data_IF_338034017055
#
_entry.id   IF_338034017055
#
_cell.length_a   1.000
_cell.length_b   1.000
_cell.length_c   1.000
_cell.angle_alpha   90.00
_cell.angle_beta   90.00
_cell.angle_gamma   90.00
#
_symmetry.space_group_name_H-M   'P 1'
#
loop_
_entity.id
_entity.type
_entity.pdbx_description
1 polymer ?
#
# COMPACT_ATOMS: atom_id res chain seq x y z
N UNK A 1 -30.59 -51.73 -39.18
CA UNK A 1 -31.68 -51.24 -37.39
C UNK A 1 -30.99 -51.42 -36.30
N UNK A 2 -30.72 -50.61 -35.73
CA UNK A 2 -30.51 -50.82 -34.15
C UNK A 2 -28.74 -50.65 -34.25
N UNK A 3 -27.82 -49.99 -33.14
CA UNK A 3 -28.68 -48.76 -32.24
C UNK A 3 -27.05 -48.22 -31.72
N UNK A 4 -27.26 -47.02 -31.53
CA UNK A 4 -25.79 -46.40 -30.89
C UNK A 4 -25.96 -46.71 -29.31
N UNK A 5 -24.64 -46.41 -29.02
CA UNK A 5 -24.26 -46.36 -27.98
C UNK A 5 -23.06 -45.27 -28.07
N UNK A 6 -23.15 -43.79 -27.29
CA UNK A 6 -21.93 -43.01 -27.71
C UNK A 6 -21.85 -43.49 -25.90
N UNK A 7 -21.01 -43.11 -25.04
CA UNK A 7 -19.99 -43.52 -24.17
C UNK A 7 -19.29 -41.80 -23.98
N UNK A 8 -19.82 -40.77 -23.86
CA UNK A 8 -18.87 -39.38 -23.18
C UNK A 8 -18.02 -40.11 -21.99
N UNK A 9 -17.11 -40.20 -21.90
CA UNK A 9 -16.63 -39.93 -20.57
C UNK A 9 -15.85 -38.91 -20.07
N UNK A 10 -16.26 -37.91 -19.70
CA UNK A 10 -16.38 -36.99 -19.10
C UNK A 10 -16.04 -36.78 -17.65
N UNK A 11 -14.64 -37.39 -17.06
CA UNK A 11 -14.12 -36.85 -15.89
C UNK A 11 -12.20 -36.27 -15.80
N UNK A 12 -11.85 -35.67 -16.96
CA UNK A 12 -10.40 -35.21 -15.92
C UNK A 12 -10.70 -33.73 -15.41
N UNK A 13 -10.57 -33.74 -14.02
CA UNK A 13 -10.57 -32.42 -13.21
C UNK A 13 -9.24 -32.10 -13.55
N UNK A 14 -9.60 -30.58 -14.43
CA UNK A 14 -8.33 -29.64 -14.24
C UNK A 14 -8.10 -29.03 -12.61
N UNK A 15 -7.02 -29.44 -12.44
CA UNK A 15 -6.18 -28.83 -11.15
C UNK A 15 -5.81 -27.82 -11.47
N UNK A 16 -7.15 -26.90 -11.69
CA UNK A 16 -6.55 -25.07 -11.40
C UNK A 16 -5.49 -25.42 -9.92
N UNK A 17 -4.38 -25.35 -10.11
CA UNK A 17 -3.31 -24.85 -9.61
C UNK A 17 -3.09 -23.21 -9.66
N UNK A 18 -4.37 -22.39 -9.59
CA UNK A 18 -3.93 -20.85 -9.46
C UNK A 18 -2.69 -20.92 -8.67
N UNK A 19 -1.43 -21.06 -8.79
CA UNK A 19 -0.54 -20.23 -8.66
C UNK A 19 -1.14 -18.64 -8.50
N UNK A 20 -1.10 -18.45 -7.04
CA UNK A 20 -1.32 -17.20 -6.52
C UNK A 20 -0.66 -16.28 -7.17
N UNK A 21 -0.71 -15.65 -9.13
CA UNK A 21 0.24 -14.68 -9.03
C UNK A 21 -0.21 -13.64 -8.54
N UNK A 22 0.73 -13.09 -8.06
CA UNK A 22 0.66 -11.79 -7.24
C UNK A 22 0.58 -11.42 -8.55
N UNK A 23 -0.51 -10.67 -8.82
CA UNK A 23 -0.48 -9.78 -9.77
C UNK A 23 0.29 -8.19 -9.27
N UNK A 24 0.81 -7.93 -9.94
CA UNK A 24 1.79 -6.65 -9.70
C UNK A 24 1.13 -5.46 -9.08
N UNK A 25 0.79 -5.14 -8.19
CA UNK A 25 -0.33 -4.53 -7.37
C UNK A 25 -0.72 -3.12 -8.25
N UNK A 26 -1.74 -3.03 -8.59
CA UNK A 26 -2.59 -1.73 -9.48
C UNK A 26 -1.99 -0.66 -8.64
N UNK A 27 -1.89 -0.24 -7.58
CA UNK A 27 -1.52 1.18 -6.51
C UNK A 27 0.06 1.07 -6.74
N UNK A 28 0.22 2.49 -6.47
CA UNK A 28 1.51 3.34 -6.00
C UNK A 28 1.81 4.25 -4.82
N UNK A 29 2.60 4.76 -4.30
CA UNK A 29 2.78 5.33 -3.68
C UNK A 29 4.08 6.29 -3.87
N UNK A 30 3.74 7.86 -3.71
CA UNK A 30 4.26 8.94 -3.59
C UNK A 30 4.44 9.85 -2.53
N UNK A 31 5.44 10.70 -2.63
CA UNK A 31 6.19 11.09 -1.15
C UNK A 31 4.67 12.21 -0.80
N UNK A 32 4.33 13.23 0.19
CA UNK A 32 3.58 14.10 0.59
C UNK A 32 4.00 14.90 -0.94
N UNK A 33 5.58 15.54 -0.81
CA UNK A 33 5.88 16.29 -1.60
C UNK A 33 6.06 16.14 -3.16
N UNK A 34 6.03 14.72 -3.66
CA UNK A 34 6.10 14.57 -4.78
C UNK A 34 4.61 14.42 -5.23
N UNK A 35 3.37 14.28 -4.79
CA UNK A 35 2.23 14.47 -4.89
C UNK A 35 2.21 15.85 -5.06
N UNK A 36 2.02 16.94 -4.35
CA UNK A 36 1.63 18.03 -4.11
C UNK A 36 2.56 18.97 -5.18
N UNK A 37 3.87 18.54 -5.66
CA UNK A 37 4.61 18.90 -6.88
C UNK A 37 3.53 18.73 -8.30
N UNK A 38 3.55 17.38 -8.09
CA UNK A 38 3.00 17.19 -9.43
C UNK A 38 1.11 17.53 -9.54
N UNK A 39 0.99 18.62 -8.41
CA UNK A 39 -0.81 18.93 -8.10
C UNK A 39 -1.70 17.88 -7.89
N UNK A 40 -1.20 16.48 -7.65
CA UNK A 40 -2.77 15.66 -7.00
C UNK A 40 -3.37 15.80 -5.88
N UNK A 41 -2.63 16.44 -4.61
CA UNK A 41 -3.03 17.12 -3.75
C UNK A 41 -2.83 18.44 -3.62
N UNK A 42 -3.95 19.36 -3.27
CA UNK A 42 -4.03 20.95 -3.07
C UNK A 42 -3.20 21.20 -1.58
N UNK A 43 -2.29 22.63 -1.77
CA UNK A 43 -2.59 22.87 -0.33
C UNK A 43 -3.60 22.94 1.04
N UNK A 44 -4.67 22.83 0.46
CA UNK A 44 -5.63 22.83 1.55
C UNK A 44 -5.77 21.33 1.89
N UNK A 45 -5.58 20.49 1.12
CA UNK A 45 -5.53 18.82 1.16
C UNK A 45 -4.02 18.44 2.25
N UNK A 46 -3.17 19.12 2.14
CA UNK A 46 -1.96 19.18 3.13
C UNK A 46 -1.74 19.53 4.55
N UNK A 47 -3.19 21.00 4.35
CA UNK A 47 -3.46 21.02 6.04
C UNK A 47 -4.55 20.35 6.48
N UNK A 48 -4.99 19.97 5.93
CA UNK A 48 -6.43 18.76 6.22
C UNK A 48 -5.68 17.35 7.16
N UNK A 49 -4.45 17.36 5.98
CA UNK A 49 -3.30 16.01 6.78
C UNK A 49 -2.67 15.94 7.76
N UNK A 50 -2.34 17.42 7.69
CA UNK A 50 -1.42 18.07 8.68
C UNK A 50 -2.10 17.71 10.54
N UNK A 51 -3.03 18.53 9.96
CA UNK A 51 -4.27 18.86 11.00
C UNK A 51 -4.69 17.60 11.63
N UNK A 52 -5.10 16.33 11.15
CA UNK A 52 -5.00 15.07 11.65
C UNK A 52 -3.97 14.10 12.31
N UNK A 53 -2.34 14.58 11.50
CA UNK A 53 -1.67 14.09 11.74
C UNK A 53 -0.94 14.49 13.09
N UNK A 54 -0.93 15.67 13.78
CA UNK A 54 -1.25 16.68 14.65
C UNK A 54 -2.03 16.69 15.95
N UNK A 55 -3.43 16.81 15.29
CA UNK A 55 -4.00 16.55 16.44
C UNK A 55 -4.31 15.12 16.98
N UNK A 56 -3.80 14.95 17.98
CA UNK A 56 -3.90 13.74 18.83
C UNK A 56 -5.64 12.89 19.17
N UNK A 57 -6.05 12.39 17.84
CA UNK A 57 -7.42 12.51 17.42
C UNK A 57 -7.47 10.87 18.44
N UNK A 58 -8.56 10.78 18.96
CA UNK A 58 -8.68 9.38 19.91
C UNK A 58 -9.27 8.58 18.67
N UNK A 59 -9.98 9.18 17.69
CA UNK A 59 -9.93 8.35 16.22
C UNK A 59 -9.60 8.96 15.43
N UNK A 60 -8.54 8.23 14.09
CA UNK A 60 -8.48 8.56 12.64
C UNK A 60 -9.81 7.78 12.01
N UNK A 61 -9.97 8.44 10.77
CA UNK A 61 -10.73 8.37 9.79
C UNK A 61 -11.17 6.94 9.25
N UNK A 62 -11.76 6.54 9.28
CA UNK A 62 -11.76 5.15 8.74
C UNK A 62 -11.59 4.85 7.39
N UNK A 63 -10.74 3.82 6.85
CA UNK A 63 -10.46 3.31 5.71
C UNK A 63 -10.97 2.15 5.61
N UNK A 64 -11.97 1.70 4.58
CA UNK A 64 -12.69 1.03 3.93
C UNK A 64 -11.83 -0.12 4.26
N UNK A 65 -12.28 -1.57 3.69
CA UNK A 65 -11.52 -3.10 4.19
C UNK A 65 -10.74 -3.24 2.69
N UNK A 66 -11.65 -3.21 1.50
CA UNK A 66 -10.99 -3.32 0.37
C UNK A 66 -9.66 -2.28 -0.14
N UNK A 67 -10.10 -0.74 0.15
CA UNK A 67 -8.86 -0.36 -0.04
C UNK A 67 -7.62 -0.52 0.72
N UNK A 68 -8.12 -0.99 1.90
CA UNK A 68 -6.74 -0.96 2.81
C UNK A 68 -5.77 -2.32 2.79
N UNK A 69 -6.52 -3.32 1.99
CA UNK A 69 -5.88 -4.44 1.63
C UNK A 69 -5.70 -4.14 -0.33
N UNK A 70 -5.89 -3.67 -0.44
CA UNK A 70 -4.83 -3.14 -1.89
C UNK A 70 -3.86 -2.38 -1.31
N UNK A 71 -4.05 -0.96 -0.84
CA UNK A 71 -2.68 -0.71 -0.04
C UNK A 71 -1.82 -1.25 0.73
N UNK A 72 -2.14 -2.59 1.32
CA UNK A 72 -0.75 -3.74 1.68
C UNK A 72 -0.25 -4.73 0.64
N UNK A 73 -1.43 -4.54 -0.26
CA UNK A 73 -0.92 -5.62 -0.91
C UNK A 73 0.35 -4.49 -2.42
N UNK A 74 -0.10 -3.45 -2.55
CA UNK A 74 1.14 -2.52 -3.00
C UNK A 74 2.45 -2.63 -2.15
N UNK A 75 2.09 -2.64 -0.70
CA UNK A 75 3.35 -2.16 -0.11
C UNK A 75 3.68 -3.53 0.14
N UNK A 76 3.14 -4.52 0.14
CA UNK A 76 3.59 -6.15 -0.30
C UNK A 76 5.14 -6.26 -1.34
N UNK A 77 4.24 -5.93 -2.73
CA UNK A 77 4.87 -6.03 -3.90
C UNK A 77 6.34 -4.98 -3.23
N UNK A 78 6.44 -3.96 -2.87
CA UNK A 78 7.19 -3.25 -2.82
C UNK A 78 8.29 -3.86 -2.27
N UNK A 79 7.95 -4.45 -1.21
CA UNK A 79 8.79 -5.41 -0.48
C UNK A 79 9.50 -6.76 -0.62
N UNK A 80 8.54 -7.14 -1.26
CA UNK A 80 9.30 -8.78 -2.36
C UNK A 80 10.01 -7.90 -3.73
N UNK A 81 10.16 -6.64 -4.12
CA UNK A 81 11.20 -6.24 -5.02
C UNK A 81 12.50 -5.58 -4.50
N UNK A 82 12.43 -5.08 -3.50
CA UNK A 82 13.67 -4.92 -2.89
C UNK A 82 14.55 -5.50 -2.50
N UNK A 83 15.62 -5.75 -3.46
CA UNK A 83 17.36 -6.50 -3.40
C UNK A 83 18.39 -5.56 -3.15
N UNK A 84 19.46 -5.97 -2.34
CA UNK A 84 20.33 -5.65 -1.98
C UNK A 84 21.38 -5.14 -3.42
N UNK A 85 22.65 -4.76 -2.80
CA UNK A 85 23.89 -4.61 -4.30
C UNK A 85 23.79 -5.88 -4.74
N UNK A 86 23.84 -7.25 -4.31
CA UNK A 86 23.93 -8.31 -4.92
C UNK A 86 22.86 -8.68 -5.61
N UNK A 87 21.49 -8.41 -5.54
CA UNK A 87 20.44 -8.69 -6.09
C UNK A 87 19.70 -9.80 -5.12
N UNK A 88 20.05 -9.97 -3.95
CA UNK A 88 19.36 -10.66 -2.85
C UNK A 88 17.85 -9.85 -2.28
N UNK A 89 17.28 -10.78 -1.88
CA UNK A 89 16.24 -10.05 -1.09
C UNK A 89 16.44 -9.56 0.03
N UNK A 90 15.68 -8.38 0.01
CA UNK A 90 16.17 -7.33 1.76
C UNK A 90 15.74 -7.63 2.76
N UNK A 91 14.06 -8.23 2.29
CA UNK A 91 13.26 -9.55 3.30
C UNK A 91 12.80 -10.64 2.64
N UNK A 92 13.29 -11.68 3.79
CA UNK A 92 13.01 -12.80 3.38
C UNK A 92 11.33 -12.94 3.22
N UNK A 93 10.56 -13.69 2.66
CA UNK A 93 9.61 -13.61 2.10
C UNK A 93 8.16 -12.79 2.99
N UNK A 94 8.41 -11.88 2.96
CA UNK A 94 7.45 -10.73 3.10
C UNK A 94 5.75 -11.24 3.19
N UNK A 95 4.93 -11.32 4.16
CA UNK A 95 3.88 -11.51 4.01
C UNK A 95 2.65 -10.21 4.15
N UNK A 96 1.37 -10.35 3.81
CA UNK A 96 0.55 -9.29 4.19
C UNK A 96 0.03 -9.27 5.36
N UNK A 97 0.22 -9.63 6.50
CA UNK A 97 0.19 -10.31 7.60
C UNK A 97 1.23 -9.44 8.65
N UNK A 98 2.25 -9.33 8.37
CA UNK A 98 3.61 -8.49 8.25
C UNK A 98 3.74 -7.06 8.20
N UNK A 99 2.33 -6.25 7.51
CA UNK A 99 2.19 -5.09 7.22
C UNK A 99 0.95 -4.55 8.48
N UNK A 100 1.93 -4.21 9.18
CA UNK A 100 0.88 -4.34 10.85
C UNK A 100 -0.49 -3.45 10.76
N UNK A 101 0.25 -2.11 10.41
CA UNK A 101 -0.88 -1.02 10.70
C UNK A 101 -1.16 -0.33 9.46
N UNK A 102 -2.23 0.07 8.79
CA UNK A 102 -2.14 1.56 8.24
C UNK A 102 -2.89 2.66 9.11
N UNK A 103 -2.60 3.61 9.19
CA UNK A 103 -2.82 5.30 9.42
C UNK A 103 -3.03 6.16 8.29
N UNK A 104 -4.64 6.21 8.50
CA UNK A 104 -5.03 6.61 7.19
C UNK A 104 -5.23 8.23 7.91
N UNK A 105 -5.14 9.15 6.76
CA UNK A 105 -5.37 10.64 6.78
C UNK A 105 -6.18 11.23 6.21
N UNK A 106 -6.76 10.44 5.37
CA UNK A 106 -8.20 10.97 4.27
C UNK A 106 -8.08 10.73 2.88
N UNK A 107 -9.12 11.14 2.39
CA UNK A 107 -8.97 11.05 0.75
C UNK A 107 -9.18 11.93 0.26
N UNK A 108 -8.49 12.23 -0.73
CA UNK A 108 -8.47 13.71 -1.53
C UNK A 108 -8.40 13.53 -3.30
N UNK A 109 -10.08 12.88 -3.61
CA UNK A 109 -10.09 12.91 -5.51
C UNK A 109 -8.80 11.24 -5.73
N UNK A 110 -9.49 10.31 -4.88
CA UNK A 110 -8.92 8.95 -5.05
C UNK A 110 -7.02 8.87 -4.72
N UNK A 111 -6.82 9.70 -4.20
CA UNK A 111 -5.33 10.11 -3.37
C UNK A 111 -5.39 9.93 -2.18
N UNK A 112 -4.82 8.39 -1.42
CA UNK A 112 -5.36 8.30 -0.11
C UNK A 112 -3.87 8.22 0.69
N UNK A 113 -3.97 9.48 1.83
CA UNK A 113 -3.02 9.58 2.89
C UNK A 113 -2.75 8.68 3.53
N UNK A 114 -1.80 8.06 3.71
CA UNK A 114 -1.63 6.75 4.75
C UNK A 114 -0.07 6.81 5.11
N UNK A 115 0.09 6.50 6.33
CA UNK A 115 1.43 6.03 6.92
C UNK A 115 1.31 4.15 7.39
N UNK A 116 2.62 3.86 6.34
CA UNK A 116 2.10 1.87 6.98
C UNK A 116 3.25 1.84 8.05
N UNK A 117 2.61 1.24 9.03
CA UNK A 117 3.96 0.05 9.76
C UNK A 117 3.68 -1.32 9.01
N UNK A 118 4.93 -1.84 9.23
CA UNK A 118 5.30 -3.16 8.74
C UNK A 118 6.43 -3.88 9.53
N UNK A 119 6.75 -5.06 9.94
CA UNK A 119 6.88 -5.74 10.46
C UNK A 119 8.84 -5.68 9.93
N UNK A 120 9.41 -5.25 8.85
CA UNK A 120 10.18 -5.40 8.15
C UNK A 120 10.96 -3.87 8.15
N UNK A 121 10.79 -2.74 7.88
CA UNK A 121 11.15 -1.79 7.58
C UNK A 121 12.22 -0.81 8.16
N UNK A 122 12.25 -1.62 9.58
CA UNK A 122 13.20 -1.10 10.38
C UNK A 122 13.49 0.89 10.25
N UNK A 123 12.08 1.62 10.69
CA UNK A 123 12.49 2.85 10.62
C UNK A 123 13.55 3.23 11.33
N UNK A 124 14.51 4.08 10.82
CA UNK A 124 15.50 5.22 11.68
C UNK A 124 14.88 5.95 12.71
N UNK A 125 15.66 5.81 13.90
CA UNK A 125 15.16 6.46 15.43
C UNK A 125 15.20 7.96 15.25
N UNK A 126 15.86 8.50 13.86
CA UNK A 126 16.01 10.49 13.74
C UNK A 126 14.84 10.69 13.08
N UNK A 127 14.52 11.82 13.93
CA UNK A 127 13.27 13.09 14.13
C UNK A 127 13.86 13.57 12.47
N UNK A 128 12.63 13.43 11.58
CA UNK A 128 12.95 13.98 10.59
C UNK A 128 11.33 15.66 10.18
N UNK A 129 11.77 16.17 9.19
CA UNK A 129 11.07 17.33 8.88
C UNK A 129 10.62 17.76 7.65
N UNK A 130 9.69 17.59 6.96
CA UNK A 130 9.86 17.89 5.38
C UNK A 130 8.61 19.52 5.37
N UNK A 131 8.70 19.92 4.91
CA UNK A 131 8.00 21.57 4.78
C UNK A 131 7.90 21.63 3.15
N UNK A 132 6.39 21.81 3.13
CA UNK A 132 5.88 21.40 1.53
C UNK A 132 5.11 23.21 1.81
N UNK A 133 5.38 24.05 0.77
CA UNK A 133 4.58 25.11 0.98
C UNK A 133 4.43 26.19 2.28
N UNK A 134 5.45 26.21 3.07
CA UNK A 134 5.22 26.27 4.55
C UNK A 134 4.82 25.66 5.33
N UNK A 135 3.86 24.32 5.00
CA UNK A 135 3.49 23.13 6.37
C UNK A 135 4.39 22.52 6.55
N UNK A 136 4.90 22.06 7.47
CA UNK A 136 6.01 21.28 8.04
C UNK A 136 5.23 20.16 8.63
N UNK A 137 6.18 19.05 8.42
CA UNK A 137 5.69 17.86 9.21
C UNK A 137 7.09 17.52 9.56
N UNK A 138 6.67 17.03 10.65
CA UNK A 138 7.37 16.54 12.08
C UNK A 138 7.28 15.39 12.16
N UNK A 139 8.41 14.04 11.99
CA UNK A 139 8.29 12.68 11.91
C UNK A 139 9.08 12.36 12.80
N UNK A 140 8.58 11.50 14.07
CA UNK A 140 9.41 10.97 14.94
C UNK A 140 10.43 10.06 14.94
N UNK A 141 10.56 9.34 13.31
CA UNK A 141 11.17 8.13 12.97
C UNK A 141 11.42 8.29 11.48
N UNK A 142 11.58 7.32 10.88
CA UNK A 142 12.01 7.54 9.19
C UNK A 142 10.31 6.70 8.65
N UNK A 143 10.06 6.89 9.72
CA UNK A 143 8.08 6.46 8.37
C UNK A 143 7.14 7.74 8.53
N UNK A 144 6.90 7.83 7.14
CA UNK A 144 6.62 9.22 6.13
C UNK A 144 4.88 8.87 5.78
N UNK A 145 4.36 9.96 6.17
CA UNK A 145 3.08 9.73 5.28
C UNK A 145 3.03 9.91 3.83
N UNK A 146 2.65 8.70 3.35
CA UNK A 146 2.83 8.70 1.86
C UNK A 146 1.44 8.90 0.93
N UNK A 147 1.21 9.10 -0.36
CA UNK A 147 0.07 9.13 -0.93
C UNK A 147 -0.01 8.03 -1.80
N UNK A 148 -0.94 7.12 -1.53
CA UNK A 148 -1.31 6.00 -2.55
C UNK A 148 -2.43 6.79 -3.36
N UNK A 149 -2.34 5.70 -4.32
CA UNK A 149 -3.23 5.71 -5.48
C UNK A 149 -3.43 4.61 -6.24
N UNK A 150 -4.82 4.26 -6.71
CA UNK A 150 -5.02 3.12 -7.79
C UNK A 150 -4.70 3.66 -9.20
N UNK A 151 -3.93 2.93 -10.13
CA UNK A 151 -3.35 2.92 -11.35
C UNK A 151 -4.42 2.94 -12.32
#
# INVERSE_FOLDING_TARGET
MKGKIIVILCLVVTLFLSACQIESSEGEFLTLTDAYEQELISKENLISIKDIYTNDLETFPILDYETELKIKETRLTILKSLVNDFGNPIVENPSIDGITEILYYGNYNNYYAVMIRDAYSHYGTAISIETIDGIEFVYADGNRILIWFEK
#
